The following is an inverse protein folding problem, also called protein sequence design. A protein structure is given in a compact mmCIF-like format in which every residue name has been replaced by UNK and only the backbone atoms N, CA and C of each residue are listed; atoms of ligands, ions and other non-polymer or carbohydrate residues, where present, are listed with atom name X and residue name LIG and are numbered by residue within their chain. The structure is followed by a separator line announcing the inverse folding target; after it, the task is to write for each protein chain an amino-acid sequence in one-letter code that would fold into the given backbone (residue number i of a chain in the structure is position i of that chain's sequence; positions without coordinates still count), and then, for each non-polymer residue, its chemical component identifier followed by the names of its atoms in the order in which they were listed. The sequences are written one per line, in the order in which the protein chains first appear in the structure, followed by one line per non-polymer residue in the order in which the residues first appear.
data_IF_811654961069
#
_entry.id   IF_811654961069
#
_cell.length_a   1.000
_cell.length_b   1.000
_cell.length_c   1.000
_cell.angle_alpha   90.00
_cell.angle_beta   90.00
_cell.angle_gamma   90.00
#
_symmetry.space_group_name_H-M   'P 1'
#
loop_
_entity.id
_entity.type
_entity.pdbx_description
1 polymer ?
#
# COMPACT_ATOMS: atom_id res chain seq x y z
N UNK A 1 -27.16 14.85 -3.05
CA UNK A 1 -25.84 13.89 -3.19
C UNK A 1 -25.19 14.66 -4.47
N UNK A 2 -24.19 15.17 -5.22
CA UNK A 2 -24.00 15.79 -6.45
C UNK A 2 -23.39 13.91 -6.74
N UNK A 3 -23.49 13.60 -8.05
CA UNK A 3 -22.79 12.12 -8.60
C UNK A 3 -21.53 12.35 -9.42
N UNK A 4 -20.77 11.62 -9.37
CA UNK A 4 -18.98 12.19 -9.28
C UNK A 4 -18.80 10.69 -10.50
N UNK A 5 -18.19 11.12 -12.27
CA UNK A 5 -18.58 10.44 -12.61
C UNK A 5 -16.77 9.55 -12.34
N UNK A 6 -16.15 8.53 -12.39
CA UNK A 6 -14.74 7.99 -12.45
C UNK A 6 -14.81 6.91 -14.16
N UNK A 7 -13.70 7.49 -14.37
CA UNK A 7 -13.28 6.98 -15.53
C UNK A 7 -11.88 6.35 -15.26
N UNK A 8 -11.40 4.82 -15.75
CA UNK A 8 -11.17 4.02 -15.38
C UNK A 8 -9.71 4.15 -16.88
N UNK A 9 -8.13 4.47 -16.83
CA UNK A 9 -7.94 4.47 -18.14
C UNK A 9 -6.62 3.52 -17.81
N UNK A 10 -5.49 2.72 -18.65
CA UNK A 10 -4.23 2.14 -18.20
C UNK A 10 -3.17 3.24 -18.22
N UNK A 11 -2.72 3.89 -17.63
CA UNK A 11 -1.39 4.73 -17.59
C UNK A 11 -0.37 4.45 -18.87
N UNK A 12 -0.27 5.28 -20.01
CA UNK A 12 0.75 5.15 -20.51
C UNK A 12 2.46 4.51 -20.53
N UNK A 13 2.70 3.78 -21.56
CA UNK A 13 3.56 3.47 -21.69
C UNK A 13 5.05 4.42 -21.65
N UNK A 14 6.17 4.19 -20.56
CA UNK A 14 7.18 4.85 -20.55
C UNK A 14 8.24 4.13 -20.80
N UNK A 15 9.67 4.57 -20.30
CA UNK A 15 10.78 3.94 -20.27
C UNK A 15 10.68 3.39 -18.68
N UNK A 16 10.63 2.14 -19.27
CA UNK A 16 11.27 0.88 -17.48
C UNK A 16 12.55 1.67 -16.70
N UNK A 17 13.32 1.51 -17.97
CA UNK A 17 15.03 2.04 -17.53
C UNK A 17 14.94 3.05 -17.06
N UNK A 18 14.05 4.48 -16.74
CA UNK A 18 14.16 5.46 -15.97
C UNK A 18 14.11 4.91 -14.84
N UNK A 19 13.18 3.88 -14.35
CA UNK A 19 12.45 3.40 -12.93
C UNK A 19 13.52 2.52 -12.52
N UNK A 20 14.44 1.46 -13.26
CA UNK A 20 15.68 1.46 -12.49
C UNK A 20 16.85 1.86 -11.93
N UNK A 21 16.99 3.04 -13.55
CA UNK A 21 18.05 3.86 -12.98
C UNK A 21 17.63 4.85 -11.36
N UNK A 22 16.57 5.21 -11.55
CA UNK A 22 16.16 5.91 -9.29
C UNK A 22 16.31 4.56 -8.64
N UNK A 23 15.70 3.50 -8.98
CA UNK A 23 16.00 2.40 -7.74
C UNK A 23 17.40 2.04 -7.52
N UNK A 24 18.31 2.15 -8.75
CA UNK A 24 20.10 2.21 -8.34
C UNK A 24 20.51 3.52 -7.94
N UNK A 25 19.86 4.37 -8.14
CA UNK A 25 20.35 5.16 -7.32
C UNK A 25 19.83 5.62 -6.10
N UNK A 26 19.05 5.34 -5.41
CA UNK A 26 18.54 5.17 -4.11
C UNK A 26 18.76 3.89 -3.40
N UNK A 27 19.56 3.04 -3.95
CA UNK A 27 20.08 1.89 -3.26
C UNK A 27 20.03 1.15 -1.62
N UNK A 28 20.73 2.66 -1.36
CA UNK A 28 21.14 2.80 -0.05
C UNK A 28 19.54 2.57 1.08
N UNK A 29 18.60 3.40 0.45
CA UNK A 29 17.14 3.67 1.19
C UNK A 29 16.38 2.65 1.02
N UNK A 30 16.69 1.90 -0.13
CA UNK A 30 16.18 0.68 -0.70
C UNK A 30 16.38 -0.23 0.39
N UNK A 31 17.38 -0.48 0.22
CA UNK A 31 18.21 -1.62 1.14
C UNK A 31 17.81 -1.32 2.90
N UNK A 32 17.69 -0.15 3.47
CA UNK A 32 16.91 0.21 4.65
C UNK A 32 16.12 -0.14 4.70
N UNK A 33 15.37 0.20 3.85
CA UNK A 33 13.59 0.06 3.74
C UNK A 33 13.38 -1.20 4.12
N UNK A 34 13.97 -2.12 3.22
CA UNK A 34 13.88 -3.87 3.26
C UNK A 34 14.43 -4.18 4.40
N UNK A 35 15.27 -3.95 5.09
CA UNK A 35 16.24 -3.97 6.45
C UNK A 35 14.80 -4.11 7.03
N UNK A 36 14.30 -2.92 7.60
CA UNK A 36 13.12 -2.45 8.16
C UNK A 36 11.99 -3.14 8.00
N UNK A 37 11.45 -3.67 6.56
CA UNK A 37 10.41 -4.09 6.57
C UNK A 37 10.57 -5.55 7.24
N UNK A 38 11.66 -6.34 6.60
CA UNK A 38 12.17 -7.72 7.32
C UNK A 38 12.12 -8.31 8.79
N UNK A 39 12.49 -6.89 9.55
CA UNK A 39 12.58 -6.79 10.84
C UNK A 39 10.94 -6.89 11.83
N UNK A 40 9.78 -6.48 10.64
CA UNK A 40 8.12 -6.01 10.81
C UNK A 40 7.94 -7.10 10.41
N UNK A 41 8.46 -8.29 9.71
CA UNK A 41 7.56 -9.66 9.50
C UNK A 41 7.41 -10.35 10.74
N UNK A 42 5.85 -10.54 10.65
CA UNK A 42 5.04 -11.96 11.75
C UNK A 42 6.12 -13.09 12.16
N UNK A 43 6.58 -13.05 13.09
CA UNK A 43 7.78 -14.30 13.48
C UNK A 43 6.75 -15.45 13.53
N UNK A 44 5.72 -15.32 13.84
CA UNK A 44 3.91 -16.31 14.27
C UNK A 44 4.30 -17.68 12.75
N UNK A 45 5.66 -18.51 13.36
CA UNK A 45 5.29 -20.07 13.13
C UNK A 45 4.26 -20.27 13.88
N UNK A 46 3.07 -20.54 12.75
CA UNK A 46 2.14 -21.87 13.84
C UNK A 46 2.59 -23.06 13.59
N UNK A 47 2.46 -23.73 14.39
CA UNK A 47 2.86 -25.04 14.70
C UNK A 47 1.15 -26.04 14.69
N UNK A 48 1.87 -26.54 13.15
CA UNK A 48 0.20 -27.55 12.43
C UNK A 48 0.59 -28.91 13.35
N UNK A 49 -0.36 -29.10 14.47
CA UNK A 49 -0.32 -30.08 14.77
C UNK A 49 -1.38 -31.61 14.17
N UNK A 50 -0.91 -32.67 14.58
CA UNK A 50 -1.25 -33.68 13.70
C UNK A 50 -1.50 -33.95 12.62
N UNK A 51 -0.89 -34.05 11.68
CA UNK A 51 0.17 -33.94 10.18
C UNK A 51 0.37 -35.48 9.78
N UNK A 52 -0.02 -36.02 8.44
CA UNK A 52 0.41 -37.30 8.11
C UNK A 52 1.62 -37.53 7.58
N UNK A 53 2.27 -35.85 7.24
CA UNK A 53 3.40 -35.29 6.74
C UNK A 53 3.94 -34.17 7.30
N UNK A 54 5.21 -33.84 7.88
CA UNK A 54 5.71 -33.02 8.58
C UNK A 54 7.38 -32.51 8.71
N UNK A 55 7.64 -31.58 9.04
CA UNK A 55 9.23 -31.31 9.26
C UNK A 55 9.57 -31.76 10.31
N UNK A 56 8.87 -32.50 11.32
CA UNK A 56 9.28 -32.90 12.60
C UNK A 56 8.37 -33.58 13.08
N UNK A 57 8.77 -34.74 14.04
CA UNK A 57 7.65 -35.19 14.76
C UNK A 57 7.15 -34.52 15.88
N UNK A 58 5.60 -34.32 16.09
CA UNK A 58 4.88 -34.56 16.93
C UNK A 58 5.26 -35.29 18.71
N UNK A 59 6.36 -35.41 19.49
CA UNK A 59 6.67 -35.92 20.30
C UNK A 59 5.42 -36.70 21.27
N UNK A 60 4.75 -35.35 21.55
CA UNK A 60 3.45 -36.19 22.85
C UNK A 60 2.43 -37.32 21.99
N UNK A 61 2.50 -36.88 20.68
CA UNK A 61 1.31 -37.37 19.64
C UNK A 61 1.90 -39.05 19.66
N UNK A 62 3.04 -38.48 19.03
CA UNK A 62 3.79 -40.17 18.61
C UNK A 62 3.93 -40.88 19.87
N UNK A 63 4.17 -40.51 21.07
CA UNK A 63 4.71 -41.01 22.50
C UNK A 63 2.68 -41.68 22.25
N UNK A 64 2.16 -41.19 22.54
CA UNK A 64 0.35 -41.72 22.44
C UNK A 64 0.09 -42.57 21.35
N UNK A 65 0.49 -42.53 20.22
CA UNK A 65 0.23 -43.74 19.38
C UNK A 65 1.18 -44.30 19.31
N UNK A 66 2.21 -44.78 20.63
CA UNK A 66 3.02 -45.95 20.53
C UNK A 66 2.47 -46.71 21.67
N UNK A 67 1.78 -46.10 22.54
CA UNK A 67 1.14 -46.92 23.76
C UNK A 67 -0.17 -46.95 22.80
N UNK A 68 -1.07 -46.70 22.19
CA UNK A 68 -2.42 -47.26 21.51
C UNK A 68 -1.90 -48.21 20.64
N UNK A 69 -0.36 -48.61 20.05
CA UNK A 69 -0.07 -49.59 19.18
C UNK A 69 0.71 -50.42 20.48
N UNK A 70 1.35 -50.28 21.47
CA UNK A 70 1.19 -51.74 23.01
C UNK A 70 0.13 -52.46 23.09
N UNK A 71 -1.12 -51.45 22.93
CA UNK A 71 -2.04 -51.85 23.89
C UNK A 71 -2.82 -52.49 22.44
N UNK A 72 -2.51 -52.43 21.57
CA UNK A 72 -3.38 -53.60 19.99
C UNK A 72 -4.37 -52.83 19.53
N UNK A 73 -4.14 -51.15 20.05
CA UNK A 73 -4.84 -50.55 19.17
C UNK A 73 -4.00 -49.98 17.78
N UNK A 74 -5.09 -49.60 16.67
CA UNK A 74 -4.41 -48.95 15.63
C UNK A 74 -4.20 -47.82 15.96
N UNK A 75 -2.81 -47.23 15.86
CA UNK A 75 -2.36 -45.74 16.23
C UNK A 75 -2.65 -45.06 14.83
N UNK A 76 -3.15 -43.60 15.17
CA UNK A 76 -3.04 -42.50 14.27
C UNK A 76 -1.91 -42.27 13.39
N UNK A 77 -1.65 -42.36 11.93
CA UNK A 77 -0.75 -42.01 11.45
C UNK A 77 -0.30 -40.11 11.67
N UNK A 78 -1.13 -39.35 11.83
CA UNK A 78 -1.22 -38.16 12.40
C UNK A 78 -0.37 -37.62 13.23
N UNK A 79 1.31 -38.16 13.15
CA UNK A 79 2.17 -37.83 14.32
C UNK A 79 3.23 -36.26 14.03
N UNK A 80 2.71 -36.39 12.38
CA UNK A 80 4.17 -35.11 12.65
C UNK A 80 3.33 -33.65 12.65
N UNK A 81 4.17 -32.89 12.89
CA UNK A 81 3.83 -31.36 12.66
C UNK A 81 4.52 -30.59 11.88
N UNK A 82 3.93 -29.66 11.51
CA UNK A 82 4.26 -28.44 10.56
C UNK A 82 4.62 -27.66 10.98
N UNK A 83 5.51 -26.74 10.96
CA UNK A 83 5.96 -25.13 11.11
C UNK A 83 5.41 -24.38 9.72
N UNK A 84 3.99 -23.46 9.88
CA UNK A 84 3.68 -23.07 9.00
C UNK A 84 4.22 -21.39 9.02
N UNK A 85 5.20 -20.89 8.69
CA UNK A 85 5.48 -19.72 8.63
C UNK A 85 3.83 -18.96 8.33
N UNK A 86 3.16 -18.21 8.68
CA UNK A 86 2.00 -17.53 8.20
C UNK A 86 2.51 -16.35 7.32
N UNK A 87 2.95 -16.21 6.03
CA UNK A 87 2.87 -15.40 5.48
C UNK A 87 2.37 -13.86 5.56
N UNK A 88 2.55 -12.53 5.43
CA UNK A 88 2.00 -11.56 5.42
C UNK A 88 0.50 -11.51 4.21
N UNK A 89 -0.11 -11.94 5.23
CA UNK A 89 -1.57 -11.85 3.98
C UNK A 89 -2.01 -9.84 4.24
N UNK A 90 -1.60 -9.53 3.36
CA UNK A 90 -1.44 -8.48 3.39
C UNK A 90 -2.03 -7.79 1.73
N UNK A 91 -2.79 -6.77 1.67
CA UNK A 91 -3.32 -6.04 0.14
C UNK A 91 -3.03 -4.86 0.28
N UNK A 92 -2.26 -4.26 -0.70
CA UNK A 92 -1.99 -2.27 -0.51
C UNK A 92 -2.36 -2.21 -1.80
N UNK A 93 -3.50 -1.00 -1.53
CA UNK A 93 -3.33 0.10 -2.82
C UNK A 93 -2.74 1.41 -2.49
N UNK A 94 -1.97 1.56 -3.38
CA UNK A 94 -1.13 2.82 -3.49
C UNK A 94 -1.62 3.87 -4.51
N UNK A 95 -2.26 4.64 -4.18
CA UNK A 95 -3.05 5.87 -4.26
C UNK A 95 -2.17 7.05 -4.99
N UNK A 96 -2.45 7.43 -5.75
CA UNK A 96 -1.05 8.38 -5.94
C UNK A 96 -1.96 9.77 -6.64
N UNK A 97 -2.03 10.95 -6.18
CA UNK A 97 -2.45 11.84 -6.61
C UNK A 97 -1.63 12.42 -7.86
N UNK A 98 -2.29 12.86 -8.58
CA UNK A 98 -1.45 13.20 -9.77
C UNK A 98 -2.18 15.30 -10.21
N UNK A 99 -1.98 15.76 -9.86
CA UNK A 99 -2.65 16.96 -9.93
C UNK A 99 -1.33 17.81 -10.35
N UNK A 100 -1.84 19.17 -10.92
CA UNK A 100 -1.40 19.65 -11.30
C UNK A 100 -0.16 20.44 -10.29
N UNK A 101 -0.81 20.80 -8.68
CA UNK A 101 0.40 20.83 -7.65
C UNK A 101 1.49 20.37 -7.81
N UNK A 102 1.60 19.04 -8.13
CA UNK A 102 2.69 18.38 -8.34
C UNK A 102 4.09 18.67 -9.11
N UNK A 103 3.25 19.57 -9.81
CA UNK A 103 4.37 19.99 -11.17
C UNK A 103 5.39 21.18 -9.93
N UNK A 104 5.07 21.51 -8.65
CA UNK A 104 5.96 22.76 -8.44
C UNK A 104 6.86 22.18 -7.88
N UNK A 105 8.45 22.90 -7.35
CA UNK A 105 9.48 22.40 -7.18
C UNK A 105 9.08 22.30 -5.40
N UNK A 106 10.09 21.80 -5.14
CA UNK A 106 10.39 21.36 -3.48
C UNK A 106 11.23 22.52 -3.03
N UNK A 107 11.03 23.45 -1.88
CA UNK A 107 11.75 24.08 -1.50
C UNK A 107 13.28 23.75 -1.01
N UNK A 108 14.25 24.23 -1.98
CA UNK A 108 15.70 23.98 -2.06
C UNK A 108 16.04 23.11 -2.20
N UNK A 109 15.43 22.58 -3.20
CA UNK A 109 15.81 21.04 -4.51
C UNK A 109 15.60 21.41 -5.77
N UNK A 110 16.10 21.34 -6.49
CA UNK A 110 15.77 21.05 -7.77
C UNK A 110 15.14 20.04 -8.30
N UNK A 111 14.08 19.35 -7.90
CA UNK A 111 13.16 18.55 -7.75
C UNK A 111 12.31 18.93 -7.92
N UNK A 112 11.13 18.01 -8.54
CA UNK A 112 9.75 18.69 -8.34
C UNK A 112 8.82 17.56 -7.65
N UNK A 113 7.45 18.05 -6.76
CA UNK A 113 6.83 17.11 -6.36
C UNK A 113 6.61 15.97 -6.70
N UNK A 114 6.27 15.78 -7.77
CA UNK A 114 6.14 14.88 -8.64
C UNK A 114 7.00 13.86 -8.82
N UNK A 115 8.28 14.06 -9.01
CA UNK A 115 9.85 13.38 -9.23
C UNK A 115 9.92 12.50 -8.01
N UNK A 116 9.36 13.39 -6.72
CA UNK A 116 9.48 12.72 -5.44
C UNK A 116 8.61 11.86 -5.18
N UNK A 117 7.34 11.77 -5.58
CA UNK A 117 6.23 10.82 -5.29
C UNK A 117 6.94 9.59 -6.50
N UNK A 118 7.16 9.66 -7.78
CA UNK A 118 7.97 8.75 -8.53
C UNK A 118 9.08 8.15 -7.58
N UNK A 119 9.91 8.51 -6.90
CA UNK A 119 10.74 8.03 -6.60
C UNK A 119 10.35 7.40 -5.40
N UNK A 120 9.16 7.66 -4.31
CA UNK A 120 9.29 7.62 -3.40
C UNK A 120 7.99 5.86 -3.49
N UNK A 121 7.56 5.89 -4.48
CA UNK A 121 6.53 4.79 -4.63
C UNK A 121 7.15 4.09 -5.64
N UNK A 122 8.38 3.81 -6.59
CA UNK A 122 9.18 3.03 -6.99
C UNK A 122 9.91 2.04 -6.07
N UNK A 123 10.75 2.94 -5.07
CA UNK A 123 11.06 2.58 -4.03
C UNK A 123 9.70 1.09 -3.00
N UNK A 124 8.72 1.66 -3.01
CA UNK A 124 7.92 0.91 -2.21
C UNK A 124 7.16 -0.30 -3.16
N UNK A 125 7.17 -0.14 -4.18
CA UNK A 125 6.72 -0.99 -4.98
C UNK A 125 8.31 -1.93 -5.32
N UNK A 126 9.25 -1.66 -5.20
CA UNK A 126 10.29 -2.75 -4.97
C UNK A 126 10.35 -3.22 -3.69
N UNK A 127 9.92 -2.69 -2.37
CA UNK A 127 9.76 -3.42 -1.34
C UNK A 127 8.80 -4.32 -1.28
N UNK A 128 7.66 -3.78 -1.74
CA UNK A 128 6.39 -4.77 -1.37
C UNK A 128 7.07 -6.00 -2.35
N UNK A 129 7.70 -5.58 -3.73
CA UNK A 129 7.46 -6.87 -4.36
C UNK A 129 8.79 -7.86 -3.63
N UNK A 130 9.76 -7.53 -3.06
CA UNK A 130 10.91 -8.26 -2.57
C UNK A 130 10.17 -8.85 -1.40
N UNK A 131 9.08 -8.29 -0.83
CA UNK A 131 8.90 -9.22 0.60
C UNK A 131 7.65 -9.75 -0.18
N UNK A 132 7.05 -10.26 -1.44
CA UNK A 132 6.11 -10.57 -1.60
C UNK A 132 4.63 -10.51 -1.44
N UNK A 133 4.16 -9.15 -0.93
CA UNK A 133 3.13 -8.27 -0.86
C UNK A 133 2.27 -8.68 -1.77
N UNK A 134 1.26 -8.88 -1.75
CA UNK A 134 -0.04 -8.65 -2.66
C UNK A 134 0.21 -7.05 -3.05
N UNK A 135 0.24 -5.97 -3.89
CA UNK A 135 -0.23 -4.89 -4.23
C UNK A 135 -0.68 -4.25 -5.30
N UNK A 136 -1.11 -3.03 -5.53
CA UNK A 136 -1.48 -2.73 -7.09
C UNK A 136 -1.42 -0.93 -6.77
N UNK A 137 -1.04 -0.10 -7.92
CA UNK A 137 -0.33 0.96 -8.02
C UNK A 137 -1.13 1.48 -8.89
N UNK A 138 -1.74 2.87 -8.43
CA UNK A 138 -3.10 3.80 -9.49
C UNK A 138 -2.64 5.13 -9.27
N UNK A 139 -2.84 5.95 -10.27
CA UNK A 139 -2.69 7.08 -10.07
C UNK A 139 -4.17 8.05 -10.35
N UNK A 140 -4.29 9.12 -10.10
CA UNK A 140 -5.27 9.83 -10.02
C UNK A 140 -5.35 11.43 -10.50
N UNK A 141 -6.50 11.87 -10.95
CA UNK A 141 -6.34 13.36 -11.37
C UNK A 141 -7.86 13.66 -11.77
N UNK A 142 -8.58 15.08 -11.65
CA UNK A 142 -9.82 15.09 -11.71
C UNK A 142 -10.13 16.61 -12.79
N UNK A 143 -10.27 16.75 -13.60
CA UNK A 143 -11.23 17.67 -14.38
C UNK A 143 -12.72 17.89 -14.44
N UNK A 144 -13.22 18.24 -13.25
CA UNK A 144 -14.47 18.79 -12.45
C UNK A 144 -14.94 17.19 -12.00
N UNK A 145 -16.26 17.28 -11.40
CA UNK A 145 -17.03 15.91 -10.90
C UNK A 145 -17.61 15.04 -12.05
N UNK A 146 -17.60 15.51 -13.21
CA UNK A 146 -18.01 14.66 -14.51
C UNK A 146 -17.02 13.84 -15.10
N UNK A 147 -15.60 14.08 -15.02
CA UNK A 147 -14.43 13.75 -15.27
C UNK A 147 -13.22 13.19 -14.49
N UNK A 148 -13.19 12.94 -13.45
CA UNK A 148 -12.40 12.15 -12.29
C UNK A 148 -11.69 10.64 -13.50
N UNK A 149 -10.68 10.85 -13.72
CA UNK A 149 -9.74 10.08 -14.57
C UNK A 149 -8.46 9.38 -13.29
N UNK A 150 -8.81 8.25 -13.38
CA UNK A 150 -8.42 6.45 -12.70
C UNK A 150 -7.09 6.13 -13.29
N UNK A 151 -5.93 5.55 -13.40
CA UNK A 151 -4.92 5.61 -14.42
C UNK A 151 -4.38 4.14 -13.16
N UNK A 152 -4.26 3.41 -13.73
CA UNK A 152 -4.32 2.26 -13.26
C UNK A 152 -2.54 1.86 -14.27
N UNK A 153 -1.53 1.67 -12.91
CA UNK A 153 -0.39 1.63 -13.32
C UNK A 153 0.31 0.37 -12.78
N UNK A 154 -0.14 -0.38 -12.28
CA UNK A 154 0.04 -1.58 -11.67
C UNK A 154 -1.10 -2.33 -11.40
N UNK A 155 -1.74 -3.41 -11.80
CA UNK A 155 -3.04 -4.50 -11.15
C UNK A 155 -2.53 -5.07 -9.97
N UNK A 156 -3.41 -5.41 -9.41
CA UNK A 156 -3.05 -6.68 -7.99
C UNK A 156 -2.33 -7.85 -8.95
N UNK A 157 -3.03 -8.47 -10.00
CA UNK A 157 -2.62 -9.53 -10.97
C UNK A 157 -1.49 -9.63 -11.69
N UNK A 158 -0.59 -8.13 -11.98
CA UNK A 158 0.04 -7.89 -12.59
C UNK A 158 1.45 -8.15 -12.18
N UNK A 159 2.51 -8.60 -12.16
CA UNK A 159 3.96 -8.81 -11.78
C UNK A 159 4.30 -6.75 -11.76
N UNK A 160 5.21 -7.10 -11.29
CA UNK A 160 6.07 -5.88 -10.74
C UNK A 160 7.35 -5.70 -11.80
N UNK A 161 6.80 -5.04 -13.63
CA UNK A 161 8.18 -5.63 -14.27
C UNK A 161 7.82 -4.55 -15.15
N UNK A 162 8.78 -4.32 -16.49
CA UNK A 162 9.02 -3.52 -17.01
C UNK A 162 7.77 -2.62 -17.13
N UNK A 163 6.47 -3.56 -17.62
CA UNK A 163 5.20 -2.55 -18.14
C UNK A 163 4.92 -1.64 -16.76
N UNK A 164 4.98 -2.34 -15.74
CA UNK A 164 4.55 -1.09 -14.53
C UNK A 164 5.21 -0.31 -14.16
N UNK A 165 7.18 -0.65 -14.73
CA UNK A 165 8.00 0.45 -14.46
C UNK A 165 8.07 1.22 -15.34
N UNK A 166 7.29 1.17 -16.59
CA UNK A 166 7.51 2.21 -17.62
C UNK A 166 6.06 3.03 -17.60
N UNK A 167 5.31 2.59 -16.88
CA UNK A 167 3.84 3.02 -16.68
C UNK A 167 3.61 4.03 -15.70
N UNK A 168 5.07 3.91 -14.53
CA UNK A 168 5.40 4.81 -13.54
C UNK A 168 6.11 6.25 -14.04
N UNK A 169 6.84 5.88 -14.80
CA UNK A 169 8.14 6.50 -15.29
C UNK A 169 7.56 7.74 -16.22
N UNK A 170 6.00 7.81 -16.76
CA UNK A 170 5.34 8.22 -17.69
C UNK A 170 4.55 9.25 -17.13
N UNK A 171 4.07 8.63 -15.72
CA UNK A 171 3.23 9.55 -14.68
C UNK A 171 3.58 11.38 -15.00
N UNK A 172 2.39 12.01 -15.64
CA UNK A 172 2.71 13.76 -15.57
C UNK A 172 1.34 14.17 -14.49
N UNK A 173 2.13 15.39 -14.14
CA UNK A 173 0.43 15.84 -13.21
C UNK A 173 -0.05 16.78 -14.15
N UNK A 174 -1.21 16.65 -13.99
CA UNK A 174 -2.45 17.35 -15.18
C UNK A 174 -3.79 17.46 -13.56
N UNK A 175 -4.45 18.29 -14.10
CA UNK A 175 -6.11 18.98 -13.78
C UNK A 175 -5.73 19.42 -12.26
N UNK A 176 -6.78 18.49 -11.42
CA UNK A 176 -7.24 18.90 -10.28
C UNK A 176 -7.37 17.61 -9.40
N UNK A 177 -7.64 17.73 -7.92
CA UNK A 177 -7.17 16.35 -7.04
C UNK A 177 -9.16 16.57 -6.89
N UNK A 178 -9.87 15.25 -6.94
CA UNK A 178 -10.82 15.13 -6.06
C UNK A 178 -10.85 13.29 -5.69
N UNK A 179 -10.08 13.47 -4.36
CA UNK A 179 -9.50 12.85 -3.59
C UNK A 179 -10.53 11.81 -2.71
N UNK A 180 -11.53 12.55 -2.53
CA UNK A 180 -12.84 11.65 -2.13
C UNK A 180 -13.08 10.56 -3.08
N UNK A 181 -13.32 10.60 -4.50
CA UNK A 181 -14.10 10.12 -5.28
C UNK A 181 -12.71 8.82 -5.75
N UNK A 182 -11.46 9.42 -5.77
CA UNK A 182 -10.91 8.33 -6.14
C UNK A 182 -10.46 7.67 -4.80
N UNK A 183 -10.70 7.48 -4.03
CA UNK A 183 -10.90 6.96 -2.51
C UNK A 183 -11.86 5.93 -2.68
N UNK A 184 -13.28 5.57 -2.88
CA UNK A 184 -13.90 5.05 -2.87
C UNK A 184 -13.73 4.24 -3.99
N UNK A 185 -13.10 4.95 -4.94
CA UNK A 185 -12.99 4.25 -6.26
C UNK A 185 -11.78 3.09 -6.62
N UNK A 186 -10.88 3.29 -5.71
CA UNK A 186 -9.44 2.61 -5.31
C UNK A 186 -9.92 1.47 -4.43
N UNK A 187 -11.09 1.38 -3.39
CA UNK A 187 -11.36 0.78 -2.51
C UNK A 187 -12.04 -0.54 -3.07
N UNK A 188 -13.17 0.00 -4.42
CA UNK A 188 -13.22 -1.20 -4.95
C UNK A 188 -12.52 -2.37 -5.61
N UNK A 189 -11.48 -2.09 -5.50
CA UNK A 189 -10.47 -2.90 -5.82
C UNK A 189 -10.24 -3.98 -5.01
N UNK A 190 -9.44 -2.41 -3.54
CA UNK A 190 -9.13 -3.12 -2.42
C UNK A 190 -9.83 -3.80 -1.49
N UNK A 191 -11.13 -3.52 -1.88
CA UNK A 191 -12.24 -4.72 -1.37
C UNK A 191 -12.59 -5.96 -1.67
N UNK A 192 -12.24 -6.32 -3.27
CA UNK A 192 -12.37 -7.54 -3.69
C UNK A 192 -11.40 -8.19 -3.63
N UNK A 193 -10.46 -8.43 -2.38
CA UNK A 193 -9.13 -9.01 -2.22
C UNK A 193 -9.83 -10.04 -0.71
N UNK A 194 -9.00 -11.12 -0.73
CA UNK A 194 -9.27 -12.20 0.37
C UNK A 194 -8.05 -11.97 1.95
N UNK A 195 -6.99 -10.78 1.47
CA UNK A 195 -6.39 -10.43 2.73
C UNK A 195 -6.96 -10.09 3.80
N UNK A 196 -6.70 -10.74 4.87
CA UNK A 196 -6.82 -10.39 6.49
C UNK A 196 -6.23 -8.66 6.35
N UNK A 197 -5.58 -7.86 5.85
CA UNK A 197 -5.31 -6.29 5.81
C UNK A 197 -5.39 -5.96 4.75
N UNK A 198 -5.97 -5.05 5.03
CA UNK A 198 -5.73 -4.19 3.61
C UNK A 198 -5.86 -2.70 3.82
N UNK A 199 -4.42 -2.12 2.90
CA UNK A 199 -4.08 -1.09 3.56
C UNK A 199 -4.52 -0.15 2.11
N UNK A 200 -5.00 1.12 2.44
CA UNK A 200 -4.88 2.20 1.43
C UNK A 200 -3.94 3.08 1.75
N UNK A 201 -2.29 3.53 0.84
CA UNK A 201 -1.45 4.41 1.00
C UNK A 201 -1.63 5.06 0.53
N UNK A 202 -1.91 6.90 0.67
CA UNK A 202 -2.61 7.75 -0.39
C UNK A 202 -1.13 8.68 -0.69
N UNK A 203 -0.64 9.08 -1.65
CA UNK A 203 0.58 9.44 -1.91
C UNK A 203 0.39 11.03 -2.38
N UNK A 204 -0.07 12.25 -1.87
CA UNK A 204 -0.69 13.86 -2.16
C UNK A 204 0.36 14.89 -1.61
N UNK A 205 0.62 15.75 -2.24
CA UNK A 205 0.75 16.92 -1.82
C UNK A 205 -0.40 17.50 -0.75
N UNK A 206 -1.33 16.90 -0.15
CA UNK A 206 -2.20 17.25 0.66
C UNK A 206 -3.66 18.10 0.38
N UNK A 207 -3.71 18.89 -0.78
CA UNK A 207 -4.65 20.21 -0.70
C UNK A 207 -5.77 19.38 -2.05
N UNK A 208 -6.62 18.95 -1.57
CA UNK A 208 -7.85 18.46 -2.53
C UNK A 208 -8.32 19.80 -2.86
N UNK A 209 -8.54 19.91 -4.66
CA UNK A 209 -9.04 20.93 -5.53
C UNK A 209 -9.77 20.85 -6.44
N UNK A 210 -10.87 21.13 -6.78
CA UNK A 210 -11.32 21.43 -8.04
C UNK A 210 -12.05 22.05 -8.68
N UNK A 211 -11.47 22.72 -9.86
CA UNK A 211 -13.02 23.35 -10.80
C UNK A 211 -13.77 23.75 -10.76
N UNK A 212 -14.61 22.91 -10.62
CA UNK A 212 -16.19 23.08 -10.03
C UNK A 212 -16.35 23.27 -9.17
N UNK A 213 -15.69 23.26 -8.19
CA UNK A 213 -15.90 23.22 -6.79
C UNK A 213 -15.50 24.50 -5.98
N UNK A 214 -16.50 25.94 -5.46
CA UNK A 214 -16.00 27.16 -5.08
C UNK A 214 -15.38 27.24 -4.16
N UNK A 215 -15.37 26.22 -3.44
CA UNK A 215 -15.46 25.83 -1.45
C UNK A 215 -14.27 24.59 -0.99
N UNK A 216 -12.94 24.76 -1.11
CA UNK A 216 -12.38 23.39 -1.38
C UNK A 216 -12.35 22.77 0.30
N UNK A 217 -13.49 23.20 1.02
CA UNK A 217 -13.31 22.84 2.29
C UNK A 217 -14.37 21.59 2.36
N UNK A 218 -15.27 21.46 1.26
CA UNK A 218 -16.30 20.61 0.81
C UNK A 218 -15.56 19.36 0.76
N UNK A 219 -14.63 19.34 -0.85
CA UNK A 219 -13.45 18.22 -1.27
C UNK A 219 -13.05 17.80 0.03
N UNK A 220 -12.24 18.26 0.79
CA UNK A 220 -11.44 18.38 2.33
C UNK A 220 -12.48 17.45 3.05
N UNK A 221 -14.45 18.12 3.12
CA UNK A 221 -14.95 16.89 3.70
C UNK A 221 -15.32 15.31 3.35
N UNK A 222 -15.24 15.56 2.02
CA UNK A 222 -15.45 14.69 0.97
C UNK A 222 -14.69 13.37 1.07
N UNK A 223 -13.13 13.80 1.11
CA UNK A 223 -11.93 12.79 1.44
C UNK A 223 -11.83 12.56 2.26
N UNK A 224 -12.48 13.33 3.69
CA UNK A 224 -12.46 12.79 5.54
C UNK A 224 -13.54 11.83 5.36
N UNK A 225 -14.95 11.62 4.66
CA UNK A 225 -15.75 11.05 4.92
C UNK A 225 -15.51 9.69 3.76
N UNK A 226 -14.51 9.49 3.05
CA UNK A 226 -14.52 8.58 1.84
C UNK A 226 -13.15 7.80 2.68
N UNK A 227 -12.42 8.39 4.01
CA UNK A 227 -11.56 7.84 4.87
C UNK A 227 -12.14 6.93 5.88
N UNK A 228 -13.18 7.48 6.02
CA UNK A 228 -14.35 7.05 7.60
C UNK A 228 -15.24 5.53 6.65
N UNK A 229 -15.57 6.06 5.81
CA UNK A 229 -15.85 4.75 4.85
C UNK A 229 -15.26 4.02 4.58
N UNK A 230 -14.14 4.02 3.95
CA UNK A 230 -12.78 2.85 3.68
C UNK A 230 -12.77 2.02 4.95
N UNK A 231 -12.63 2.89 6.32
CA UNK A 231 -12.79 2.51 7.43
C UNK A 231 -13.41 1.40 7.84
N UNK A 232 -14.53 2.11 7.90
CA UNK A 232 -16.15 0.65 8.03
C UNK A 232 -15.87 -0.33 7.50
N UNK A 233 -15.18 -0.38 6.19
CA UNK A 233 -15.15 -1.44 5.45
C UNK A 233 -13.59 -2.16 5.83
N UNK A 234 -13.32 -1.88 6.71
CA UNK A 234 -11.75 -2.62 7.42
C UNK A 234 -10.77 -2.30 6.27
N UNK A 235 -10.89 -1.25 5.16
CA UNK A 235 -9.51 -0.85 4.96
C UNK A 235 -8.60 0.05 5.66
N UNK A 236 -7.63 0.20 6.04
CA UNK A 236 -6.81 0.64 6.75
C UNK A 236 -6.46 1.88 5.67
N UNK A 237 -6.29 3.37 6.06
CA UNK A 237 -5.96 4.31 5.07
C UNK A 237 -5.14 5.29 5.66
N UNK A 238 -3.92 5.22 5.36
CA UNK A 238 -2.51 6.05 5.57
C UNK A 238 -2.34 6.98 4.39
N UNK A 239 -2.06 8.08 5.11
CA UNK A 239 -1.28 9.55 3.88
C UNK A 239 0.23 9.53 3.81
N UNK A 240 0.55 9.83 3.07
CA UNK A 240 2.49 10.39 3.02
C UNK A 240 2.18 11.59 1.95
N UNK A 241 2.53 12.47 2.98
CA UNK A 241 2.27 13.83 2.42
C UNK A 241 3.58 14.47 2.11
N UNK A 242 3.52 14.84 0.71
CA UNK A 242 4.97 14.75 0.29
C UNK A 242 4.76 17.26 0.42
N UNK A 243 4.12 17.44 0.82
CA UNK A 243 4.20 18.79 1.41
C UNK A 243 4.46 19.34 3.02
N UNK A 244 4.85 19.57 3.58
CA UNK A 244 4.60 19.96 4.76
C UNK A 244 3.78 21.34 5.15
N UNK A 245 3.43 22.02 4.32
CA UNK A 245 2.77 23.13 4.16
C UNK A 245 1.14 22.69 4.26
N UNK A 246 0.97 21.84 3.65
CA UNK A 246 -0.49 21.06 4.08
C UNK A 246 -1.29 20.60 5.41
N UNK A 247 -0.10 20.14 5.71
CA UNK A 247 -0.35 19.77 7.31
C UNK A 247 -1.54 19.72 7.79
N UNK A 248 -2.26 20.62 7.93
CA UNK A 248 -3.61 20.87 8.49
C UNK A 248 -5.03 19.91 7.91
N UNK A 249 -4.37 20.45 6.27
CA UNK A 249 -5.69 19.42 5.43
C UNK A 249 -5.68 18.32 5.48
N UNK A 250 -4.24 17.70 5.63
CA UNK A 250 -3.72 15.97 5.73
C UNK A 250 -4.73 16.05 6.88
N UNK A 251 -4.25 16.53 8.21
CA UNK A 251 -4.92 16.07 9.51
C UNK A 251 -6.31 16.09 9.53
N UNK A 252 -6.92 16.92 8.98
CA UNK A 252 -8.69 16.76 9.14
C UNK A 252 -9.23 15.85 8.16
N UNK A 253 -8.45 15.26 6.92
CA UNK A 253 -8.71 14.26 6.55
C UNK A 253 -8.84 12.67 7.07
N UNK A 254 -7.23 12.90 7.23
CA UNK A 254 -6.80 11.35 7.87
C UNK A 254 -6.45 11.04 9.62
N UNK A 255 -6.39 12.77 10.29
CA UNK A 255 -6.59 12.03 11.67
C UNK A 255 -5.17 12.41 11.82
N UNK A 256 -4.58 10.88 12.89
CA UNK A 256 -3.29 10.30 12.88
C UNK A 256 -2.43 9.77 12.13
N UNK A 257 -3.30 9.66 10.75
CA UNK A 257 -2.60 8.67 10.14
C UNK A 257 -2.29 9.08 8.77
N UNK A 258 -0.99 9.63 9.08
CA UNK A 258 -0.09 10.44 7.86
C UNK A 258 1.58 10.71 8.71
N UNK A 259 2.06 10.87 7.58
CA UNK A 259 3.30 11.04 7.47
C UNK A 259 3.77 12.10 6.64
N UNK A 260 4.91 12.70 6.91
CA UNK A 260 5.59 13.83 6.19
C UNK A 260 6.39 13.22 5.53
N UNK A 261 6.80 13.19 4.51
CA UNK A 261 7.73 12.89 3.80
C UNK A 261 8.62 14.05 2.79
N UNK A 262 9.02 15.17 3.35
CA UNK A 262 9.79 15.96 2.08
C UNK A 262 11.13 15.46 1.40
N UNK A 263 11.90 14.30 1.77
CA UNK A 263 12.77 14.07 1.36
C UNK A 263 12.84 12.75 1.40
N UNK A 264 13.18 11.60 0.33
CA UNK A 264 13.36 10.49 0.33
C UNK A 264 13.84 9.73 1.75
N UNK A 265 14.93 10.05 2.04
CA UNK A 265 15.57 9.76 4.03
C UNK A 265 14.76 9.33 4.50
N UNK A 266 13.43 9.66 4.31
CA UNK A 266 12.41 9.95 5.60
C UNK A 266 11.77 8.99 5.59
N UNK A 267 11.23 7.98 4.35
CA UNK A 267 10.58 7.05 3.78
C UNK A 267 10.56 6.23 4.75
N UNK A 268 12.05 5.50 5.52
CA UNK A 268 11.80 4.21 5.82
C UNK A 268 11.53 4.33 6.96
N UNK A 269 11.73 5.58 7.84
CA UNK A 269 11.35 5.82 9.32
C UNK A 269 9.83 6.30 9.12
N UNK A 270 9.26 6.66 8.27
CA UNK A 270 7.46 6.38 7.65
C UNK A 270 7.28 5.33 7.72
N UNK A 271 7.57 4.50 7.06
CA UNK A 271 6.83 3.04 6.90
C UNK A 271 6.95 2.52 7.65
N UNK A 272 8.12 2.38 8.99
CA UNK A 272 8.45 1.81 9.65
C UNK A 272 6.88 2.32 11.19
N UNK A 273 6.34 3.65 11.15
CA UNK A 273 5.35 4.19 12.06
C UNK A 273 4.14 3.95 11.53
N UNK A 274 3.89 3.38 9.71
CA UNK A 274 2.56 3.33 9.20
C UNK A 274 2.64 1.21 9.77
N UNK A 275 3.70 0.43 9.64
CA UNK A 275 3.65 -1.17 9.69
C UNK A 275 3.63 -0.98 11.78
N UNK A 276 3.77 -0.11 12.13
CA UNK A 276 3.67 -0.43 13.66
C UNK A 276 2.15 -0.17 14.32
N UNK A 277 2.15 0.70 13.71
CA UNK A 277 0.13 1.13 13.53
C UNK A 277 -0.55 0.17 13.11
N UNK A 278 -0.53 -0.37 12.32
CA UNK A 278 -0.80 -1.89 11.18
C UNK A 278 -0.57 -3.10 12.24
N UNK A 279 0.46 -3.53 13.28
CA UNK A 279 0.48 -4.61 13.69
C UNK A 279 -0.29 -3.82 15.05
N UNK A 280 0.36 -3.16 15.49
CA UNK A 280 -0.21 -2.50 17.07
C UNK A 280 -1.73 -2.48 17.20
N UNK A 281 -2.06 -2.67 16.85
CA UNK A 281 -4.06 -3.02 16.71
C UNK A 281 -3.97 -4.17 16.62
N UNK A 282 -3.98 -5.66 17.23
CA UNK A 282 -4.23 -6.29 17.37
C UNK A 282 -4.58 -6.95 18.58
N UNK A 283 -4.89 -6.39 19.75
CA UNK A 283 -5.42 -6.23 21.08
C UNK A 283 -6.58 -5.85 21.30
#
# INVERSE_FOLDING_TARGET
PDWVSVYEHAQPLGNAAKTDELLARHNTVAKKLKKIMDGLKPQNRQRLRYQEQGNELDLDVALGAWIDFKNGQTPSPLIHQHHQTNDRDISVQVLLDLSTSLSQKIKGQDKTVLELSQEAVALLAWVMHEMKDNFAIAGFHSNTRHEVRYLHIKGFSQPWADEAKSRLSSMQASYSTRMGAALRHAAHYLGSRKSARKLMLVITDGQPSDVDCPDPQWLVQDARKAVQELQAQGIYTWCINLDAFSDQTVKDIYGARYTIVDHLEKLPDSLAKLFIALTGKAH
#
